data_IF_844066192460
#
_entry.id   IF_844066192460
#
_cell.length_a   1.000
_cell.length_b   1.000
_cell.length_c   1.000
_cell.angle_alpha   90.00
_cell.angle_beta   90.00
_cell.angle_gamma   90.00
#
_symmetry.space_group_name_H-M   'P 1'
#
loop_
_entity.id
_entity.type
_entity.pdbx_description
1 polymer ?
#
# COMPACT_ATOMS: atom_id res chain seq x y z
N UNK A 1 24.46 -2.63 0.27
CA UNK A 1 24.22 -2.83 -1.08
C UNK A 1 22.70 -3.26 -1.88
N UNK A 2 22.60 -3.04 -3.08
CA UNK A 2 21.60 -2.51 -3.82
C UNK A 2 21.40 -4.35 -4.73
N UNK A 3 20.30 -4.78 -4.21
CA UNK A 3 19.51 -6.28 -4.85
C UNK A 3 19.62 -5.99 -6.33
N UNK A 4 20.18 -6.88 -7.00
CA UNK A 4 19.45 -6.60 -8.61
C UNK A 4 18.22 -7.16 -8.53
N UNK A 5 17.43 -6.82 -9.47
CA UNK A 5 15.68 -7.10 -9.98
C UNK A 5 15.95 -8.58 -10.17
N UNK A 6 16.76 -9.40 -10.58
CA UNK A 6 16.17 -10.59 -10.72
C UNK A 6 16.62 -11.16 -8.94
N UNK A 7 16.90 -10.86 -8.38
CA UNK A 7 17.50 -11.19 -6.86
C UNK A 7 16.13 -10.68 -6.56
N UNK A 8 15.43 -9.58 -6.43
CA UNK A 8 13.82 -9.20 -5.92
C UNK A 8 13.15 -10.38 -6.62
N UNK A 9 12.83 -10.64 -7.52
CA UNK A 9 12.14 -11.78 -8.07
C UNK A 9 12.20 -13.15 -8.00
N UNK A 10 13.65 -13.44 -7.28
CA UNK A 10 13.18 -14.56 -6.54
C UNK A 10 13.27 -14.86 -5.22
N UNK A 11 13.22 -13.51 -4.55
CA UNK A 11 13.13 -13.30 -3.27
C UNK A 11 11.64 -13.60 -3.25
N UNK A 12 11.02 -12.76 -3.83
CA UNK A 12 9.34 -12.49 -4.01
C UNK A 12 8.60 -14.17 -4.81
N UNK A 13 9.44 -14.84 -5.63
CA UNK A 13 9.09 -15.93 -5.64
C UNK A 13 8.93 -17.10 -4.47
N UNK A 14 10.13 -17.40 -3.89
CA UNK A 14 9.81 -17.78 -2.35
C UNK A 14 8.99 -17.45 -1.65
N UNK A 15 9.14 -15.96 -1.25
CA UNK A 15 8.02 -15.44 -0.43
C UNK A 15 6.65 -16.01 -0.63
N UNK A 16 6.23 -15.97 -2.19
CA UNK A 16 5.17 -16.33 -2.45
C UNK A 16 4.38 -18.05 -2.03
N UNK A 17 5.85 -18.44 -2.18
CA UNK A 17 5.63 -20.12 -2.09
C UNK A 17 5.66 -20.39 -0.59
N UNK A 18 6.83 -19.48 0.29
CA UNK A 18 6.26 -19.77 1.83
C UNK A 18 4.92 -19.61 2.48
N UNK A 19 4.26 -18.51 1.87
CA UNK A 19 2.75 -18.07 2.17
C UNK A 19 1.73 -19.28 2.11
N UNK A 20 2.33 -19.34 0.55
CA UNK A 20 1.43 -20.65 0.24
C UNK A 20 1.48 -22.17 0.66
N UNK A 21 2.62 -22.45 1.89
CA UNK A 21 2.76 -23.23 2.44
C UNK A 21 2.59 -23.08 3.89
N UNK A 22 2.40 -22.04 4.36
CA UNK A 22 1.81 -21.73 5.68
C UNK A 22 0.75 -21.53 5.95
N UNK A 23 -0.10 -20.98 4.68
CA UNK A 23 -1.37 -20.84 4.51
C UNK A 23 -2.30 -23.00 4.19
N UNK A 24 -1.43 -23.65 3.76
CA UNK A 24 -1.66 -25.05 3.99
C UNK A 24 -1.87 -25.79 5.29
N UNK A 25 -0.82 -24.93 6.12
CA UNK A 25 -1.06 -25.39 7.59
C UNK A 25 -1.47 -25.36 8.20
N UNK A 26 -1.95 -24.05 8.34
CA UNK A 26 -2.82 -22.93 9.01
C UNK A 26 -4.29 -24.01 8.83
N UNK A 27 -4.50 -23.95 7.37
CA UNK A 27 -5.96 -24.84 7.37
C UNK A 27 -6.00 -26.37 7.61
N UNK A 28 -4.60 -27.17 7.56
CA UNK A 28 -4.66 -28.26 8.03
C UNK A 28 -5.00 -27.91 9.57
N UNK A 29 -5.16 -26.96 10.46
CA UNK A 29 -5.48 -27.10 11.69
C UNK A 29 -4.07 -26.90 12.75
N UNK A 30 -2.94 -26.89 12.36
CA UNK A 30 -1.69 -26.20 12.61
C UNK A 30 -2.05 -24.92 12.76
N UNK A 31 -1.85 -24.51 14.33
CA UNK A 31 -2.59 -23.23 14.98
C UNK A 31 -0.57 -22.74 15.60
N UNK A 32 0.22 -23.10 15.01
CA UNK A 32 1.85 -22.46 15.35
C UNK A 32 1.91 -21.68 13.89
N UNK A 33 1.48 -21.40 13.38
CA UNK A 33 1.37 -20.79 12.01
C UNK A 33 0.48 -19.92 11.43
N UNK A 34 -0.09 -19.24 12.65
CA UNK A 34 -0.91 -18.01 12.00
C UNK A 34 -0.45 -17.11 10.80
N UNK A 35 -0.93 -16.75 9.74
CA UNK A 35 -0.17 -15.77 8.91
C UNK A 35 -0.29 -14.58 9.70
N UNK A 36 1.08 -13.98 9.02
CA UNK A 36 1.04 -12.14 9.72
C UNK A 36 -0.08 -11.18 8.65
N UNK A 37 -0.68 -10.22 9.58
CA UNK A 37 -1.15 -9.83 8.22
C UNK A 37 -0.72 -9.19 6.69
N UNK A 38 0.38 -9.05 6.95
CA UNK A 38 0.91 -8.96 5.48
C UNK A 38 0.79 -10.14 4.90
N UNK A 39 0.89 -11.01 5.51
CA UNK A 39 0.95 -12.38 5.15
C UNK A 39 -0.10 -12.34 4.23
N UNK A 40 -1.40 -12.26 5.32
CA UNK A 40 -2.61 -12.45 4.83
C UNK A 40 -3.32 -11.90 3.39
N UNK A 41 -2.63 -10.64 3.70
CA UNK A 41 -3.12 -9.62 2.21
C UNK A 41 -2.18 -9.65 1.13
N UNK A 42 -0.98 -9.86 1.04
CA UNK A 42 -0.07 -10.81 0.18
C UNK A 42 -1.04 -12.21 -0.60
N UNK A 43 -1.18 -13.17 0.69
CA UNK A 43 -2.29 -13.94 -0.18
C UNK A 43 -3.91 -14.01 -0.84
N UNK A 44 -4.30 -13.04 -0.18
CA UNK A 44 -5.67 -12.23 -0.93
C UNK A 44 -5.49 -11.78 -2.35
N UNK A 45 -4.45 -10.86 -2.43
CA UNK A 45 -4.05 -10.04 -3.63
C UNK A 45 -3.54 -11.40 -4.58
N UNK A 46 -2.26 -12.15 -4.47
CA UNK A 46 -2.02 -13.06 -5.33
C UNK A 46 -2.80 -14.29 -5.39
N UNK A 47 -3.40 -14.81 -4.55
CA UNK A 47 -4.20 -16.17 -4.71
C UNK A 47 -5.83 -16.49 -4.60
N UNK A 48 -6.39 -15.43 -3.81
CA UNK A 48 -7.75 -15.39 -3.75
C UNK A 48 -8.52 -14.26 -5.06
N UNK A 49 -7.76 -13.28 -4.96
CA UNK A 49 -8.16 -12.75 -6.90
C UNK A 49 -7.90 -13.24 -7.77
N UNK A 50 -7.13 -14.80 -7.56
CA UNK A 50 -7.11 -15.28 -8.91
C UNK A 50 -8.17 -16.01 -9.88
N UNK A 51 -9.01 -16.28 -9.25
CA UNK A 51 -10.17 -16.43 -10.17
C UNK A 51 -11.06 -15.87 -10.64
N UNK A 52 -10.48 -14.69 -11.22
CA UNK A 52 -11.07 -13.47 -11.67
C UNK A 52 -10.18 -13.22 -12.65
N UNK A 53 -9.89 -13.32 -13.86
CA UNK A 53 -8.56 -12.25 -14.50
C UNK A 53 -7.07 -12.38 -14.13
N UNK A 54 -6.35 -13.35 -14.62
CA UNK A 54 -5.02 -13.64 -15.52
C UNK A 54 -5.38 -12.55 -16.21
N UNK A 55 -4.55 -11.18 -16.40
CA UNK A 55 -4.03 -10.57 -17.70
C UNK A 55 -3.35 -11.57 -18.44
N UNK A 56 -3.70 -12.13 -19.57
CA UNK A 56 -2.92 -13.27 -20.14
C UNK A 56 -1.78 -12.08 -21.46
N UNK A 57 -0.05 -12.18 -20.89
CA UNK A 57 0.85 -12.05 -21.92
C UNK A 57 0.24 -12.19 -23.25
N UNK A 58 0.12 -11.29 -24.19
CA UNK A 58 0.30 -11.27 -25.47
C UNK A 58 0.10 -9.31 -25.98
N UNK A 59 0.66 -8.81 -26.82
CA UNK A 59 1.66 -9.55 -28.10
C UNK A 59 2.26 -7.83 -28.93
N UNK A 60 3.34 -7.91 -29.06
CA UNK A 60 4.00 -6.83 -29.98
C UNK A 60 3.00 -6.00 -30.80
N UNK A 61 3.23 -4.55 -30.58
CA UNK A 61 2.77 -3.69 -31.26
C UNK A 61 3.69 -2.99 -32.44
N UNK A 62 3.53 -3.09 -33.52
CA UNK A 62 4.33 -3.03 -34.60
C UNK A 62 3.42 -2.15 -35.61
N UNK A 63 3.74 -0.62 -35.20
CA UNK A 63 3.71 0.61 -36.60
C UNK A 63 2.53 0.31 -38.11
N UNK A 64 2.07 1.57 -38.14
CA UNK A 64 1.96 2.34 -39.31
C UNK A 64 0.95 3.88 -39.38
N UNK A 65 1.29 4.97 -39.49
CA UNK A 65 1.98 5.82 -40.49
C UNK A 65 0.85 5.75 -41.71
N UNK A 66 -0.15 6.46 -41.77
CA UNK A 66 -0.75 6.57 -42.87
C UNK A 66 -0.82 8.53 -43.11
N UNK A 67 -0.24 8.81 -43.87
CA UNK A 67 -0.27 10.14 -44.62
C UNK A 67 -1.54 9.86 -45.95
N UNK A 68 -1.70 10.94 -46.49
CA UNK A 68 -2.58 11.39 -47.86
C UNK A 68 -3.69 11.10 -48.09
N UNK A 69 -4.58 11.74 -48.81
CA UNK A 69 -4.54 12.63 -49.59
C UNK A 69 -5.56 13.57 -49.93
N UNK A 70 -6.04 14.76 -50.48
CA UNK A 70 -6.59 15.49 -51.15
C UNK A 70 -7.70 14.71 -52.08
N UNK A 71 -9.06 15.94 -52.06
CA UNK A 71 -9.49 16.38 -52.90
C UNK A 71 -10.70 16.95 -53.30
N UNK A 72 -10.57 18.32 -53.75
CA UNK A 72 -11.56 19.03 -54.40
C UNK A 72 -12.65 18.30 -54.68
N UNK A 73 -14.36 18.75 -54.73
CA UNK A 73 -15.09 18.94 -55.61
C UNK A 73 -15.92 20.26 -55.88
N UNK A 74 -16.41 20.63 -57.05
CA UNK A 74 -16.64 22.04 -57.74
C UNK A 74 -18.31 21.69 -56.81
N UNK A 75 -19.20 22.97 -57.17
CA UNK A 75 -20.39 23.27 -57.17
C UNK A 75 -21.19 23.16 -58.31
N UNK A 76 -22.77 22.34 -58.38
CA UNK A 76 -23.30 22.28 -59.79
C UNK A 76 -25.11 22.07 -59.57
N UNK A 77 -25.89 22.90 -58.81
CA UNK A 77 -26.94 23.54 -59.43
C UNK A 77 -28.11 22.17 -58.99
N UNK A 78 -29.06 22.97 -58.59
CA UNK A 78 -30.65 22.78 -58.29
C UNK A 78 -31.28 21.92 -59.14
N UNK A 79 -32.38 21.23 -58.22
CA UNK A 79 -33.87 20.83 -59.11
C UNK A 79 -34.61 21.16 -57.44
N UNK A 80 -35.40 21.75 -57.59
CA UNK A 80 -36.48 21.93 -56.14
C UNK A 80 -37.54 20.69 -56.99
N UNK A 81 -37.95 19.43 -56.19
CA UNK A 81 -38.69 19.05 -55.74
C UNK A 81 -38.76 18.02 -54.69
N UNK A 82 -38.70 18.10 -53.92
CA UNK A 82 -39.94 16.95 -52.59
C UNK A 82 -39.82 17.63 -51.53
N UNK A 83 -40.50 18.58 -51.38
CA UNK A 83 -40.88 19.26 -49.42
C UNK A 83 -42.31 18.37 -48.97
N UNK A 84 -41.91 17.31 -48.98
CA UNK A 84 -42.95 16.27 -48.49
C UNK A 84 -42.48 15.05 -47.40
N UNK A 85 -40.76 14.35 -48.01
CA UNK A 85 -39.90 13.60 -47.58
C UNK A 85 -39.29 14.22 -46.45
N UNK A 86 -39.46 15.33 -45.99
CA UNK A 86 -37.92 15.77 -45.48
C UNK A 86 -38.43 16.02 -44.21
N UNK A 87 -39.62 15.91 -44.06
CA UNK A 87 -40.86 16.31 -42.42
C UNK A 87 -40.91 15.24 -41.59
N UNK A 88 -40.64 13.93 -42.09
CA UNK A 88 -40.44 12.84 -40.91
C UNK A 88 -39.38 12.48 -40.65
N UNK A 89 -38.13 12.97 -41.48
CA UNK A 89 -36.66 12.97 -40.76
C UNK A 89 -36.20 13.57 -40.07
N UNK A 90 -36.83 14.93 -40.11
CA UNK A 90 -36.37 15.82 -39.08
C UNK A 90 -37.18 15.43 -37.72
N UNK A 91 -38.36 14.63 -37.31
CA UNK A 91 -38.76 14.25 -36.14
C UNK A 91 -37.99 12.78 -36.03
N UNK A 92 -37.61 12.22 -36.64
CA UNK A 92 -36.84 10.88 -36.45
C UNK A 92 -35.45 11.10 -35.93
N UNK A 93 -34.68 12.41 -36.73
CA UNK A 93 -32.83 13.06 -36.19
C UNK A 93 -33.28 13.62 -34.76
N UNK A 94 -34.14 14.09 -34.42
CA UNK A 94 -34.43 14.93 -32.74
C UNK A 94 -34.30 13.62 -31.72
N UNK A 95 -35.44 12.44 -32.62
CA UNK A 95 -35.46 11.46 -31.29
C UNK A 95 -34.28 10.67 -30.90
N UNK A 96 -33.54 10.35 -32.14
CA UNK A 96 -32.22 9.76 -31.96
C UNK A 96 -31.40 11.03 -31.60
N UNK A 97 -30.99 12.09 -31.06
CA UNK A 97 -30.05 12.63 -30.38
C UNK A 97 -30.93 13.17 -28.94
N UNK A 98 -31.97 13.12 -28.88
CA UNK A 98 -32.81 13.31 -26.88
C UNK A 98 -32.50 11.64 -26.79
N UNK A 99 -32.11 10.25 -27.28
CA UNK A 99 -31.75 9.05 -27.32
C UNK A 99 -29.94 8.85 -26.51
N UNK A 100 -29.40 9.84 -27.55
CA UNK A 100 -28.18 9.79 -27.27
C UNK A 100 -27.92 10.43 -25.77
N UNK A 101 -28.65 11.74 -25.59
CA UNK A 101 -28.81 12.50 -24.09
C UNK A 101 -29.06 12.11 -23.38
N UNK A 102 -29.77 11.09 -23.31
CA UNK A 102 -30.51 9.96 -21.62
C UNK A 102 -29.70 8.97 -21.92
N UNK A 103 -28.74 8.22 -22.72
CA UNK A 103 -27.66 7.57 -22.61
C UNK A 103 -26.56 8.56 -21.86
N UNK A 104 -26.00 9.32 -22.64
CA UNK A 104 -24.93 10.59 -21.69
C UNK A 104 -25.32 10.57 -20.32
N UNK A 105 -26.71 10.52 -20.04
CA UNK A 105 -26.99 11.13 -18.63
C UNK A 105 -26.86 10.05 -18.08
N UNK A 106 -27.53 8.74 -18.01
CA UNK A 106 -27.55 7.74 -17.67
C UNK A 106 -25.94 7.53 -17.10
N UNK A 107 -25.10 7.13 -18.19
CA UNK A 107 -23.90 7.18 -18.05
C UNK A 107 -23.15 8.50 -16.91
N UNK A 108 -24.02 9.09 -16.56
CA UNK A 108 -22.79 10.35 -15.47
C UNK A 108 -23.50 9.99 -14.35
N UNK A 109 -24.68 9.50 -14.51
CA UNK A 109 -25.32 9.31 -13.36
C UNK A 109 -24.51 7.97 -12.49
N UNK A 110 -24.49 6.98 -13.23
CA UNK A 110 -23.51 5.66 -13.28
C UNK A 110 -22.07 5.79 -12.85
N UNK A 111 -21.15 6.91 -13.54
CA UNK A 111 -20.00 7.23 -12.90
C UNK A 111 -19.80 8.11 -11.14
N UNK A 112 -21.08 9.08 -10.90
CA UNK A 112 -21.23 9.89 -9.96
C UNK A 112 -21.20 8.25 -8.72
N UNK A 113 -22.07 8.05 -9.09
CA UNK A 113 -22.12 6.43 -8.48
C UNK A 113 -21.23 5.48 -7.89
N UNK A 114 -20.33 5.33 -9.04
CA UNK A 114 -18.90 4.39 -8.60
C UNK A 114 -17.73 5.81 -7.69
N UNK A 115 -17.91 6.96 -8.51
CA UNK A 115 -16.70 8.29 -7.72
C UNK A 115 -17.71 8.41 -5.80
N UNK A 116 -18.82 8.30 -6.43
CA UNK A 116 -19.01 8.72 -4.56
C UNK A 116 -18.70 6.93 -3.67
N UNK A 117 -19.00 5.91 -4.48
CA UNK A 117 -18.49 4.77 -3.51
C UNK A 117 -16.84 4.49 -3.34
N UNK A 118 -16.59 4.94 -4.35
CA UNK A 118 -14.78 5.21 -4.24
C UNK A 118 -14.41 5.90 -3.10
N UNK A 119 -15.24 7.25 -3.48
CA UNK A 119 -14.30 8.38 -2.28
C UNK A 119 -15.45 7.63 -0.66
N UNK A 120 -16.61 7.10 -0.25
CA UNK A 120 -16.50 6.61 0.96
C UNK A 120 -15.54 5.69 0.95
N UNK A 121 -14.84 4.51 0.73
CA UNK A 121 -14.28 3.57 0.98
C UNK A 121 -12.91 4.06 0.92
N UNK A 122 -12.21 5.37 0.42
CA UNK A 122 -11.27 6.11 1.06
C UNK A 122 -11.40 6.94 2.00
N UNK A 123 -12.56 7.42 2.60
CA UNK A 123 -12.68 7.93 3.57
C UNK A 123 -12.40 7.16 5.01
N UNK A 124 -13.49 5.86 4.80
CA UNK A 124 -13.33 4.87 5.59
C UNK A 124 -11.42 4.10 5.64
N UNK A 125 -10.89 4.04 4.72
CA UNK A 125 -9.30 3.70 4.62
C UNK A 125 -9.01 4.70 5.53
N UNK A 126 -8.97 6.02 5.37
CA UNK A 126 -8.04 6.88 6.11
C UNK A 126 -8.35 7.11 7.27
N UNK A 127 -9.85 6.79 7.63
CA UNK A 127 -9.85 6.55 9.51
C UNK A 127 -8.88 5.34 9.88
N UNK A 128 -9.19 4.31 9.28
CA UNK A 128 -8.42 2.77 9.55
C UNK A 128 -7.28 3.17 9.83
N UNK A 129 -6.46 3.95 8.99
CA UNK A 129 -5.20 4.37 8.69
C UNK A 129 -4.92 5.49 10.34
N UNK A 130 -5.56 6.37 10.10
CA UNK A 130 -5.30 7.10 11.31
C UNK A 130 -5.70 6.28 12.41
N UNK A 131 -6.30 5.51 12.82
CA UNK A 131 -6.90 4.72 13.75
C UNK A 131 -5.49 3.57 13.97
N UNK A 132 -4.46 3.25 13.32
CA UNK A 132 -3.43 2.71 13.20
C UNK A 132 -2.49 3.12 13.57
N UNK A 133 -1.80 4.94 13.05
CA UNK A 133 -0.87 5.73 13.12
C UNK A 133 -0.97 5.93 15.02
N UNK A 134 -2.46 6.43 15.38
CA UNK A 134 -3.02 6.21 16.90
C UNK A 134 -2.25 5.38 17.82
N UNK A 135 -2.45 4.06 17.72
CA UNK A 135 -1.75 2.63 18.27
C UNK A 135 -0.27 2.91 18.20
N UNK A 136 0.18 3.21 17.15
CA UNK A 136 1.67 3.49 16.85
C UNK A 136 2.20 4.49 17.87
N UNK A 137 1.32 5.42 17.85
CA UNK A 137 1.93 7.01 18.68
C UNK A 137 1.79 6.36 19.98
N UNK A 138 0.97 5.54 20.16
CA UNK A 138 0.85 4.82 21.67
C UNK A 138 2.05 4.19 22.22
N UNK A 139 2.09 3.47 21.40
CA UNK A 139 3.23 2.22 21.04
C UNK A 139 4.78 2.84 21.77
N UNK A 140 4.88 3.64 20.32
CA UNK A 140 6.03 4.53 20.99
C UNK A 140 5.94 5.30 22.30
N UNK A 141 5.18 6.26 22.68
CA UNK A 141 5.28 6.28 23.91
C UNK A 141 5.64 5.82 24.71
N UNK A 142 4.84 4.55 25.24
CA UNK A 142 5.30 3.54 25.85
C UNK A 142 7.04 2.82 25.72
N UNK A 143 7.48 3.07 24.67
CA UNK A 143 8.76 2.34 24.48
C UNK A 143 9.77 3.65 25.12
N UNK A 144 9.42 4.73 24.46
CA UNK A 144 10.29 6.11 24.99
C UNK A 144 9.86 6.20 26.67
N UNK A 145 8.62 5.78 27.57
CA UNK A 145 8.81 5.76 28.63
C UNK A 145 9.88 4.60 29.44
N UNK A 146 9.67 3.59 28.70
CA UNK A 146 10.37 2.29 29.01
C UNK A 146 12.12 2.43 28.67
N UNK A 147 12.33 3.41 27.88
CA UNK A 147 14.24 3.48 27.59
C UNK A 147 14.44 4.66 29.08
N UNK A 148 13.38 5.70 29.39
CA UNK A 148 13.81 6.45 30.56
C UNK A 148 13.91 5.84 31.41
N UNK A 149 13.39 4.77 31.69
CA UNK A 149 13.46 3.72 33.27
C UNK A 149 14.57 3.13 33.35
N UNK A 150 14.66 2.67 31.78
CA UNK A 150 15.94 2.23 31.55
C UNK A 150 17.51 3.07 32.26
N UNK A 151 17.40 4.10 31.98
CA UNK A 151 18.29 5.14 31.78
C UNK A 151 18.45 5.49 33.06
N UNK A 152 17.47 5.39 33.64
CA UNK A 152 17.56 5.78 35.53
C UNK A 152 18.21 4.19 36.47
N UNK A 153 17.79 3.26 35.69
CA UNK A 153 18.24 2.23 36.37
C UNK A 153 19.76 1.81 36.19
N UNK A 154 20.30 2.51 34.91
CA UNK A 154 21.68 2.41 34.45
C UNK A 154 22.48 3.54 35.31
N UNK A 155 21.75 4.64 35.75
CA UNK A 155 22.17 5.56 36.49
C UNK A 155 22.38 5.60 38.16
N UNK A 156 21.31 4.82 38.56
CA UNK A 156 21.62 3.68 39.85
C UNK A 156 22.97 2.85 39.83
N UNK A 157 22.74 2.02 38.81
CA UNK A 157 23.80 1.09 38.58
C UNK A 157 24.84 1.87 38.58
N UNK A 158 25.37 2.70 38.39
CA UNK A 158 26.68 3.35 37.75
C UNK A 158 27.46 4.30 38.99
N UNK A 159 26.53 5.06 39.88
CA UNK A 159 26.10 5.34 41.06
C UNK A 159 26.43 4.57 42.14
N UNK A 160 25.89 3.00 41.96
CA UNK A 160 26.61 2.07 42.96
C UNK A 160 27.99 1.29 42.96
N UNK A 161 28.05 1.79 41.16
CA UNK A 161 29.50 1.07 41.01
C UNK A 161 30.75 1.86 41.57
N UNK A 162 30.37 3.22 41.71
CA UNK A 162 31.36 4.05 42.19
C UNK A 162 31.12 4.45 43.62
N UNK A 163 30.31 3.84 44.65
CA UNK A 163 30.53 3.67 45.63
C UNK A 163 31.49 2.29 45.82
N UNK A 164 30.95 1.21 45.51
CA UNK A 164 31.80 -0.07 45.59
C UNK A 164 33.35 0.42 45.14
N UNK A 165 33.53 1.15 44.50
CA UNK A 165 34.97 1.27 44.01
C UNK A 165 35.77 1.99 44.97
N UNK A 166 34.91 3.31 45.57
CA UNK A 166 35.57 4.51 46.67
C UNK A 166 35.78 3.31 48.13
N UNK A 167 34.90 2.29 47.86
CA UNK A 167 34.95 1.62 49.37
C UNK A 167 35.77 0.26 49.34
N UNK A 168 36.28 0.31 48.51
CA UNK A 168 37.85 -0.86 47.94
C UNK A 168 38.92 -0.05 48.39
N UNK A 169 38.87 0.96 47.44
CA UNK A 169 40.34 1.96 47.47
C UNK A 169 40.13 2.66 49.75
N UNK A 170 39.14 2.46 50.20
CA UNK A 170 39.42 3.30 51.42
C UNK A 170 39.62 1.91 52.40
N UNK A 171 39.55 0.79 51.71
CA UNK A 171 39.80 -0.34 52.58
C UNK A 171 41.09 -0.48 52.61
N UNK A 172 41.29 -0.99 51.07
CA UNK A 172 42.88 -0.72 50.85
C UNK A 172 44.09 0.13 51.55
N UNK A 173 43.84 1.51 51.38
CA UNK A 173 44.03 2.54 52.24
C UNK A 173 44.42 2.40 54.10
N UNK A 174 42.97 2.10 54.22
CA UNK A 174 42.94 1.68 55.92
C UNK A 174 43.88 0.62 56.18
N UNK A 175 43.91 -0.58 55.18
CA UNK A 175 45.11 -2.41 55.29
C UNK A 175 46.18 -1.02 55.13
N UNK A 176 46.69 -0.73 54.43
CA UNK A 176 47.91 -0.07 54.41
C UNK A 176 48.42 0.49 55.43
N UNK A 177 47.45 1.23 55.94
CA UNK A 177 48.04 2.46 57.11
C UNK A 177 48.56 1.60 58.44
N UNK A 178 47.18 0.17 58.34
CA UNK A 178 47.68 -0.16 59.47
C UNK A 178 49.09 -1.37 59.69
N UNK A 179 49.33 -2.07 58.51
CA UNK A 179 50.68 -2.48 58.40
C UNK A 179 51.58 -1.68 58.54
N UNK A 180 51.66 -0.41 57.76
CA UNK A 180 52.97 0.46 58.43
C UNK A 180 53.11 0.89 59.69
N UNK A 181 51.92 1.16 60.22
CA UNK A 181 51.92 1.98 61.75
C UNK A 181 53.00 0.82 62.81
N UNK A 182 52.26 -0.66 62.42
CA UNK A 182 52.69 -1.66 63.43
C UNK A 182 54.42 -2.25 62.69
N UNK A 183 55.13 -1.35 62.32
CA UNK A 183 56.61 -1.72 62.06
C UNK A 183 57.51 -0.54 62.21
N UNK A 184 56.92 -0.06 63.16
CA UNK A 184 57.98 1.17 63.87
C UNK A 184 57.65 0.85 65.46
#
# INVERSE_FOLDING_TARGET
MNKTTQEWMRFWADKKCMIKTKKKQVDNGSHSNILTPIEEQIWTLCFQNGTSSSPKRRKSVKTEMSDEDSSEEQPLKRKKSEAFAFTMDAKQTMSEVDERQMAIMEKLVDVMDRQASALSQLAQSSVVNAQAMERLAEASQQQAQAVDRLATSFEGISAAAHDVRNAIINIDYTMKRCYTINQT
#
